data_IF_800969980057
#
_entry.id   IF_800969980057
#
_cell.length_a   1.000
_cell.length_b   1.000
_cell.length_c   1.000
_cell.angle_alpha   90.00
_cell.angle_beta   90.00
_cell.angle_gamma   90.00
#
_symmetry.space_group_name_H-M   'P 1'
#
loop_
_entity.id
_entity.type
_entity.pdbx_description
1 polymer ?
#
# COMPACT_ATOMS: atom_id res chain seq x y z
N UNK A 1 -6.19 -17.96 5.12
CA UNK A 1 -6.87 -18.68 5.36
C UNK A 1 -8.14 -19.56 5.29
N UNK A 2 -9.24 -18.36 5.49
CA UNK A 2 -10.46 -18.49 5.30
C UNK A 2 -10.93 -18.68 3.53
N UNK A 3 -10.53 -17.78 3.48
CA UNK A 3 -10.86 -17.79 1.87
C UNK A 3 -10.80 -19.21 1.37
N UNK A 4 -9.81 -19.25 0.90
CA UNK A 4 -9.13 -21.00 0.64
C UNK A 4 -9.90 -22.15 1.16
N UNK A 5 -10.28 -22.32 2.62
CA UNK A 5 -10.60 -22.61 2.91
C UNK A 5 -12.45 -23.12 2.45
N UNK A 6 -13.00 -22.00 2.43
CA UNK A 6 -14.33 -22.30 2.00
C UNK A 6 -14.57 -22.35 0.55
N UNK A 7 -13.41 -21.83 -0.26
CA UNK A 7 -13.84 -22.52 -1.48
C UNK A 7 -13.46 -24.08 -1.86
N UNK A 8 -12.58 -24.65 -1.02
CA UNK A 8 -11.96 -25.75 -1.33
C UNK A 8 -13.53 -26.97 -0.51
N UNK A 9 -13.92 -26.51 0.43
CA UNK A 9 -15.09 -26.80 1.02
C UNK A 9 -16.02 -27.67 0.14
N UNK A 10 -16.47 -27.11 -1.43
CA UNK A 10 -16.92 -27.29 -2.04
C UNK A 10 -17.17 -27.05 -4.04
N UNK A 11 -16.93 -27.91 -4.38
CA UNK A 11 -16.53 -27.58 -6.17
C UNK A 11 -17.65 -26.61 -6.48
N UNK A 12 -18.98 -26.58 -6.52
CA UNK A 12 -19.53 -25.35 -6.55
C UNK A 12 -19.14 -24.03 -6.21
N UNK A 13 -18.65 -23.89 -5.00
CA UNK A 13 -17.76 -22.46 -4.35
C UNK A 13 -16.51 -22.57 -5.41
N UNK A 14 -15.79 -23.50 -5.51
CA UNK A 14 -14.54 -23.28 -6.32
C UNK A 14 -14.84 -23.17 -7.87
N UNK A 15 -15.71 -23.20 -8.71
CA UNK A 15 -16.02 -23.33 -9.79
C UNK A 15 -16.62 -21.75 -9.77
N UNK A 16 -17.43 -21.68 -8.62
CA UNK A 16 -18.09 -20.12 -9.08
C UNK A 16 -16.74 -19.15 -8.62
N UNK A 17 -15.66 -19.02 -7.41
CA UNK A 17 -14.77 -18.44 -7.71
C UNK A 17 -13.83 -18.31 -9.04
N UNK A 18 -13.73 -19.90 -9.90
CA UNK A 18 -12.58 -20.00 -10.75
C UNK A 18 -13.88 -18.64 -11.96
N UNK A 19 -14.73 -18.16 -11.81
CA UNK A 19 -15.63 -17.87 -13.19
C UNK A 19 -15.75 -16.40 -12.85
N UNK A 20 -15.85 -16.03 -11.29
CA UNK A 20 -15.30 -14.29 -10.73
C UNK A 20 -14.05 -14.44 -11.29
N UNK A 21 -13.35 -15.13 -11.14
CA UNK A 21 -11.74 -14.56 -11.87
C UNK A 21 -11.66 -14.70 -13.14
N UNK A 22 -12.18 -15.81 -13.92
CA UNK A 22 -12.33 -15.51 -15.60
C UNK A 22 -13.11 -14.24 -16.22
N UNK A 23 -14.18 -13.55 -15.45
CA UNK A 23 -14.52 -12.64 -15.87
C UNK A 23 -13.72 -11.37 -15.48
N UNK A 24 -13.10 -11.47 -13.97
CA UNK A 24 -12.25 -10.12 -14.14
C UNK A 24 -11.04 -9.88 -14.74
N UNK A 25 -10.49 -11.20 -15.27
CA UNK A 25 -9.61 -11.34 -16.00
C UNK A 25 -9.76 -11.04 -17.67
N UNK A 26 -10.95 -11.62 -17.34
CA UNK A 26 -11.55 -11.33 -19.15
C UNK A 26 -10.84 -12.79 -20.30
N UNK A 27 -10.35 -13.45 -19.81
CA UNK A 27 -10.08 -14.97 -20.26
C UNK A 27 -10.56 -16.30 -19.52
N UNK A 28 -10.87 -17.23 -20.12
CA UNK A 28 -11.29 -18.09 -19.79
C UNK A 28 -10.34 -19.32 -18.74
N UNK A 29 -10.56 -19.00 -17.59
CA UNK A 29 -9.94 -20.17 -16.67
C UNK A 29 -10.71 -21.60 -16.99
N UNK A 30 -9.60 -22.60 -16.61
CA UNK A 30 -10.06 -24.00 -16.26
C UNK A 30 -11.20 -23.70 -14.83
N UNK A 31 -12.11 -24.35 -15.22
CA UNK A 31 -13.15 -24.65 -13.99
C UNK A 31 -12.99 -25.88 -12.72
N UNK A 32 -11.68 -26.48 -13.37
CA UNK A 32 -11.00 -27.32 -12.52
C UNK A 32 -9.50 -26.95 -11.77
N UNK A 33 -9.18 -25.52 -11.58
CA UNK A 33 -8.51 -24.85 -11.00
C UNK A 33 -8.54 -25.15 -9.24
N UNK A 34 -7.58 -25.29 -8.90
CA UNK A 34 -7.84 -25.53 -7.34
C UNK A 34 -6.48 -24.75 -6.58
N UNK A 35 -7.22 -24.36 -5.48
CA UNK A 35 -5.86 -23.91 -4.78
C UNK A 35 -5.52 -23.78 -3.28
N UNK A 36 -3.86 -23.46 -3.13
CA UNK A 36 -3.43 -23.77 -2.12
C UNK A 36 -2.46 -22.33 -1.09
N UNK A 37 -2.17 -22.45 0.12
CA UNK A 37 -1.72 -21.39 0.45
C UNK A 37 -0.10 -21.83 1.23
N UNK A 38 0.42 -22.72 0.53
CA UNK A 38 1.73 -23.71 0.63
C UNK A 38 2.47 -23.49 0.16
N UNK A 39 2.04 -22.74 -1.19
CA UNK A 39 3.05 -22.53 -2.74
C UNK A 39 4.35 -21.60 -1.95
N UNK A 40 5.83 -21.66 -2.30
CA UNK A 40 7.02 -21.27 -2.41
C UNK A 40 7.30 -21.11 -3.01
N UNK A 41 8.12 -19.84 -3.80
CA UNK A 41 9.02 -20.27 -5.11
C UNK A 41 10.20 -19.90 -4.20
N UNK A 42 10.98 -19.80 -5.81
CA UNK A 42 12.40 -19.90 -5.72
C UNK A 42 13.27 -19.48 -4.67
N UNK A 43 12.64 -18.14 -5.08
CA UNK A 43 13.44 -16.34 -4.36
C UNK A 43 12.70 -16.60 -3.12
N UNK A 44 12.09 -17.51 -1.95
CA UNK A 44 10.79 -17.55 -1.17
C UNK A 44 9.76 -16.86 -0.78
N UNK A 45 9.31 -15.77 -2.07
CA UNK A 45 7.86 -16.04 -2.18
C UNK A 45 6.84 -16.27 -1.87
N UNK A 46 6.13 -15.65 -1.29
CA UNK A 46 4.88 -16.37 -0.85
C UNK A 46 3.62 -15.74 -1.08
N UNK A 47 2.72 -16.27 -2.03
CA UNK A 47 1.44 -15.38 -2.30
C UNK A 47 0.73 -16.40 -1.23
N UNK A 48 -0.52 -15.96 -0.86
CA UNK A 48 -0.90 -15.84 0.09
C UNK A 48 -1.96 -17.27 -0.47
N UNK A 49 -2.24 -17.32 -1.82
CA UNK A 49 -2.91 -18.49 -2.25
C UNK A 49 -2.75 -18.79 -3.68
N UNK A 50 -2.28 -19.96 -3.87
CA UNK A 50 -1.33 -20.28 -5.79
C UNK A 50 -2.75 -21.29 -6.55
N UNK A 51 -3.28 -21.42 -7.35
CA UNK A 51 -4.09 -21.79 -8.11
C UNK A 51 -3.27 -22.87 -9.30
N UNK A 52 -3.52 -23.71 -9.04
CA UNK A 52 -2.75 -24.83 -10.04
C UNK A 52 -3.90 -25.62 -11.29
N UNK A 53 -3.90 -25.84 -11.99
CA UNK A 53 -4.59 -26.72 -13.06
C UNK A 53 -4.84 -28.03 -13.05
N UNK A 54 -5.33 -29.08 -13.76
CA UNK A 54 -5.56 -30.50 -13.41
C UNK A 54 -4.27 -31.00 -13.41
N UNK A 55 -2.72 -30.32 -14.64
CA UNK A 55 -1.71 -31.02 -14.27
C UNK A 55 -0.52 -30.64 -13.40
N UNK A 56 -1.35 -29.85 -12.51
CA UNK A 56 -0.47 -28.85 -11.27
C UNK A 56 0.44 -28.25 -11.84
N UNK A 57 0.40 -27.54 -12.62
CA UNK A 57 1.12 -26.34 -13.37
C UNK A 57 0.16 -25.33 -12.22
N UNK A 58 1.30 -24.28 -12.00
CA UNK A 58 0.90 -23.53 -11.41
C UNK A 58 0.28 -22.07 -12.22
N UNK A 59 -0.85 -21.74 -12.19
CA UNK A 59 -1.35 -21.01 -13.13
C UNK A 59 -2.29 -19.63 -12.77
N UNK A 60 -2.22 -19.49 -11.88
CA UNK A 60 -3.18 -18.05 -10.80
C UNK A 60 -2.00 -18.51 -9.54
N UNK A 61 -1.20 -16.79 -9.56
CA UNK A 61 -1.28 -15.82 -7.90
C UNK A 61 -2.48 -15.29 -7.55
N UNK A 62 -2.78 -15.33 -6.38
CA UNK A 62 -3.57 -14.36 -5.72
C UNK A 62 -3.17 -14.05 -4.58
N UNK A 63 -2.89 -12.87 -4.03
CA UNK A 63 -2.22 -11.79 -2.77
C UNK A 63 -3.53 -10.98 -2.36
N UNK A 64 -3.29 -11.19 -1.12
CA UNK A 64 -4.79 -10.96 -0.22
C UNK A 64 -4.10 -9.17 0.33
N UNK A 65 -4.56 -7.93 -0.05
CA UNK A 65 -4.16 -6.52 1.00
C UNK A 65 -5.38 -5.89 1.45
N UNK A 66 -5.12 -6.54 3.03
CA UNK A 66 -6.16 -5.83 4.03
C UNK A 66 -5.45 -4.01 3.86
N UNK A 67 -4.55 -4.12 4.92
CA UNK A 67 -3.62 -2.93 5.48
C UNK A 67 -2.23 -2.74 5.30
N UNK A 68 -1.55 -4.11 4.80
CA UNK A 68 -0.36 -4.29 4.78
C UNK A 68 0.09 -3.70 3.35
N UNK A 69 1.58 -2.73 3.14
CA UNK A 69 1.79 -2.38 2.09
C UNK A 69 2.41 -3.22 1.12
N UNK A 70 3.12 -3.18 -0.32
CA UNK A 70 3.48 -4.22 -0.96
C UNK A 70 4.88 -4.54 -0.32
N UNK A 71 5.49 -5.24 -0.51
CA UNK A 71 6.73 -6.24 -0.14
C UNK A 71 7.69 -6.11 -1.37
N UNK A 72 8.80 -5.57 -1.18
CA UNK A 72 9.66 -5.15 -2.44
C UNK A 72 9.71 -5.88 -3.53
N UNK A 73 9.13 -7.63 -3.26
CA UNK A 73 8.81 -8.71 -3.98
C UNK A 73 7.62 -8.71 -5.12
N UNK A 74 6.92 -7.43 -4.57
CA UNK A 74 5.44 -7.35 -4.95
C UNK A 74 5.39 -6.22 -6.09
N UNK A 75 4.93 -6.04 -7.14
CA UNK A 75 4.31 -6.98 -7.88
C UNK A 75 5.46 -8.08 -9.17
N UNK A 76 6.42 -7.66 -8.72
CA UNK A 76 7.22 -8.27 -10.01
C UNK A 76 7.91 -8.97 -9.26
N UNK A 77 8.29 -9.36 -8.60
CA UNK A 77 8.56 -11.26 -8.11
C UNK A 77 7.76 -11.92 -8.56
N UNK A 78 6.79 -12.17 -8.21
CA UNK A 78 5.47 -12.89 -8.74
C UNK A 78 5.41 -12.96 -10.15
N UNK A 79 5.46 -11.86 -10.54
CA UNK A 79 4.95 -11.48 -12.33
C UNK A 79 6.30 -12.49 -12.92
N UNK A 80 7.64 -12.06 -12.47
CA UNK A 80 8.62 -13.47 -13.03
C UNK A 80 8.33 -14.51 -13.02
N UNK A 81 8.08 -14.80 -11.57
CA UNK A 81 7.55 -16.76 -11.30
C UNK A 81 6.50 -17.16 -12.59
N UNK A 82 5.01 -16.16 -12.33
CA UNK A 82 4.68 -16.63 -13.29
C UNK A 82 5.07 -16.40 -14.67
N UNK A 83 6.10 -15.82 -15.32
CA UNK A 83 6.32 -15.64 -16.70
C UNK A 83 7.22 -17.04 -16.86
N UNK A 84 8.19 -17.47 -15.92
CA UNK A 84 8.93 -18.89 -15.74
C UNK A 84 7.98 -19.62 -16.29
N UNK A 85 7.20 -20.27 -15.19
CA UNK A 85 6.11 -21.10 -14.94
C UNK A 85 5.37 -21.35 -15.79
N UNK A 86 5.03 -20.72 -17.01
CA UNK A 86 3.87 -20.44 -18.10
C UNK A 86 2.53 -19.96 -16.84
N UNK A 87 2.87 -19.57 -16.14
CA UNK A 87 1.48 -18.92 -15.49
C UNK A 87 0.85 -18.11 -16.45
N UNK A 88 -0.25 -17.38 -16.07
CA UNK A 88 -1.93 -16.78 -16.74
C UNK A 88 -2.17 -15.59 -15.90
N UNK A 89 -1.87 -15.66 -14.67
CA UNK A 89 -2.41 -14.48 -13.85
C UNK A 89 -1.90 -14.51 -12.54
N UNK A 90 -1.88 -13.28 -11.97
CA UNK A 90 -1.53 -12.43 -11.02
C UNK A 90 -3.04 -11.39 -10.42
N UNK A 91 -3.44 -11.99 -9.44
CA UNK A 91 -4.72 -11.13 -8.60
C UNK A 91 -4.56 -10.56 -7.14
N UNK A 92 -4.82 -9.44 -7.22
CA UNK A 92 -5.04 -9.29 -6.01
C UNK A 92 -6.59 -8.83 -5.26
N UNK A 93 -6.09 -8.75 -4.13
CA UNK A 93 -7.96 -9.36 -3.46
C UNK A 93 -7.34 -7.76 -2.45
N UNK A 94 -8.09 -6.87 -2.42
CA UNK A 94 -8.32 -5.79 -1.30
C UNK A 94 -9.91 -5.02 -0.85
N UNK A 95 -9.83 -4.48 0.39
CA UNK A 95 -11.15 -4.01 0.33
C UNK A 95 -10.79 -2.69 -0.77
N UNK A 96 -12.47 -2.45 -1.33
CA UNK A 96 -13.05 -1.95 -2.01
C UNK A 96 -12.49 -0.23 -2.17
N UNK A 97 -12.28 0.15 -0.98
CA UNK A 97 -11.53 1.30 -1.25
C UNK A 97 -10.22 1.63 -1.22
N UNK A 98 -9.60 0.60 -0.98
CA UNK A 98 -7.93 0.54 -1.46
C UNK A 98 -7.74 0.29 -3.23
N UNK A 99 -8.73 -0.32 -3.83
CA UNK A 99 -8.80 -0.56 -4.70
C UNK A 99 -7.78 0.41 -5.99
N UNK A 100 -8.22 2.14 -5.80
CA UNK A 100 -7.53 2.74 -6.71
C UNK A 100 -6.10 2.32 -6.16
N UNK A 101 -5.87 2.91 -5.25
CA UNK A 101 -4.45 3.28 -4.84
C UNK A 101 -3.64 2.14 -4.93
N UNK A 102 -4.08 1.21 -4.48
CA UNK A 102 -3.32 -0.08 -4.61
C UNK A 102 -2.93 -0.37 -6.25
N UNK A 103 -3.89 -0.48 -7.02
CA UNK A 103 -3.70 -0.25 -8.34
C UNK A 103 -2.48 0.54 -9.22
N UNK A 104 -2.82 2.21 -8.87
CA UNK A 104 -2.07 2.74 -9.08
C UNK A 104 -0.33 2.41 -8.93
N UNK A 105 -0.19 2.09 -7.16
CA UNK A 105 1.24 1.87 -6.80
C UNK A 105 1.61 0.84 -7.76
N UNK A 106 0.78 -0.64 -7.70
CA UNK A 106 0.88 -1.77 -8.97
C UNK A 106 1.53 -1.08 -9.90
N UNK A 107 0.87 -0.87 -10.84
CA UNK A 107 1.04 -0.07 -12.28
C UNK A 107 2.63 0.67 -12.24
N UNK A 108 2.95 1.42 -11.03
CA UNK A 108 3.68 2.11 -11.01
C UNK A 108 5.14 1.40 -10.83
N UNK A 109 4.94 0.36 -10.14
CA UNK A 109 5.91 -0.46 -9.40
C UNK A 109 6.46 -1.19 -10.73
N UNK A 110 5.68 -1.62 -11.51
CA UNK A 110 5.71 -2.66 -12.58
C UNK A 110 6.54 -1.30 -14.57
N UNK A 111 6.08 -0.10 -13.91
CA UNK A 111 6.85 0.54 -14.80
C UNK A 111 8.28 1.24 -14.44
N UNK A 112 8.19 1.67 -13.52
CA UNK A 112 10.01 1.39 -12.75
C UNK A 112 10.69 0.06 -13.50
N UNK A 113 10.29 -1.09 -13.11
CA UNK A 113 10.58 -2.28 -13.40
C UNK A 113 10.77 -2.26 -15.13
N UNK A 114 10.42 -0.98 -15.85
CA UNK A 114 10.50 -1.42 -17.34
C UNK A 114 9.65 -2.22 -18.20
N UNK A 115 8.82 -2.82 -17.25
CA UNK A 115 7.56 -4.17 -18.00
C UNK A 115 7.06 -4.00 -18.86
N UNK A 116 6.51 -4.51 -19.91
CA UNK A 116 5.54 -4.51 -21.23
C UNK A 116 4.28 -3.98 -20.39
N UNK A 117 3.51 -3.94 -20.78
CA UNK A 117 1.92 -3.41 -21.18
C UNK A 117 1.35 -3.26 -21.98
N UNK A 118 0.21 -4.52 -21.95
CA UNK A 118 -0.75 -4.04 -23.14
C UNK A 118 -2.13 -4.06 -22.71
N UNK A 119 -3.60 -3.90 -23.12
CA UNK A 119 -4.75 -4.82 -22.58
C UNK A 119 -5.22 -3.60 -21.60
N UNK A 120 -4.22 -2.63 -20.80
CA UNK A 120 -5.08 -1.65 -20.19
C UNK A 120 -6.55 -1.30 -19.99
N UNK A 121 -7.44 -1.57 -18.66
CA UNK A 121 -8.67 -1.55 -18.09
C UNK A 121 -8.52 -1.38 -17.01
N UNK A 122 -9.53 -0.64 -16.55
CA UNK A 122 -9.97 -0.70 -14.84
C UNK A 122 -9.59 -1.60 -14.32
N UNK A 123 -8.61 -1.58 -13.82
CA UNK A 123 -7.90 -2.37 -12.08
C UNK A 123 -7.83 -3.82 -12.82
N UNK A 124 -7.17 -3.81 -14.41
CA UNK A 124 -6.57 -5.00 -14.82
C UNK A 124 -5.65 -4.45 -16.23
N UNK A 125 -4.80 -5.19 -16.46
CA UNK A 125 -3.55 -5.10 -17.48
C UNK A 125 -3.23 -6.16 -17.83
N UNK A 126 -2.58 -6.50 -18.57
CA UNK A 126 -1.67 -7.32 -18.85
C UNK A 126 -0.37 -7.12 -19.31
N UNK A 127 0.92 -7.80 -18.18
CA UNK A 127 1.88 -6.96 -18.03
C UNK A 127 2.93 -8.17 -18.48
N UNK A 128 3.79 -8.27 -19.13
CA UNK A 128 5.00 -8.88 -19.95
C UNK A 128 4.12 -10.68 -20.01
N UNK A 129 2.63 -10.62 -21.16
CA UNK A 129 1.87 -11.52 -20.84
C UNK A 129 1.37 -11.90 -19.92
N UNK A 130 1.20 -11.61 -18.85
CA UNK A 130 0.44 -12.33 -17.52
C UNK A 130 -0.21 -11.31 -17.12
N UNK A 131 -1.79 -11.71 -17.40
CA UNK A 131 -2.70 -11.31 -16.79
C UNK A 131 -2.84 -10.51 -15.72
N UNK A 132 -2.90 -9.27 -14.83
CA UNK A 132 -2.90 -8.77 -13.16
C UNK A 132 -4.10 -7.81 -13.45
N UNK A 133 -4.53 -8.23 -11.78
CA UNK A 133 -6.10 -7.90 -11.90
C UNK A 133 -6.19 -7.36 -10.53
N UNK A 134 -7.09 -6.46 -9.71
CA UNK A 134 -7.33 -6.13 -8.77
C UNK A 134 -9.42 -6.70 -8.39
N UNK A 135 -9.63 -7.73 -7.34
CA UNK A 135 -10.94 -7.52 -7.05
C UNK A 135 -11.28 -7.53 -5.69
N UNK A 136 -12.38 -7.23 -5.49
CA UNK A 136 -12.42 -6.61 -3.79
C UNK A 136 -13.12 -8.02 -2.97
N UNK A 137 -12.93 -7.93 -1.76
CA UNK A 137 -13.34 -8.89 -1.22
C UNK A 137 -15.20 -8.75 -0.97
N UNK A 138 -15.66 -7.36 -1.69
CA UNK A 138 -17.32 -7.67 -1.48
C UNK A 138 -17.50 -8.47 -2.85
N UNK A 139 -16.98 -8.44 -3.92
CA UNK A 139 -17.37 -9.28 -5.15
C UNK A 139 -17.17 -11.16 -4.51
N UNK A 140 -16.00 -10.81 -4.04
CA UNK A 140 -15.94 -12.07 -3.93
C UNK A 140 -17.26 -13.20 -2.67
N UNK A 141 -17.12 -12.14 -1.84
CA UNK A 141 -17.77 -12.46 -0.51
C UNK A 141 -19.88 -12.41 -1.90
N UNK A 142 -20.04 -11.68 -2.30
CA UNK A 142 -21.04 -11.90 -3.27
C UNK A 142 -21.18 -12.98 -3.54
N UNK A 143 -20.42 -13.25 -4.83
CA UNK A 143 -20.50 -14.19 -5.78
C UNK A 143 -20.69 -15.78 -4.87
N UNK A 144 -19.87 -16.06 -4.03
CA UNK A 144 -19.85 -17.18 -2.80
C UNK A 144 -21.07 -16.76 -1.89
N UNK A 145 -21.58 -16.04 -1.35
CA UNK A 145 -23.20 -16.07 -0.56
C UNK A 145 -24.38 -16.51 -2.25
N UNK A 146 -24.35 -15.87 -3.19
CA UNK A 146 -25.16 -16.40 -3.82
C UNK A 146 -25.44 -17.92 -4.39
N UNK A 147 -23.49 -18.59 -4.67
CA UNK A 147 -23.57 -19.49 -4.81
C UNK A 147 -24.15 -20.10 -3.82
N UNK A 148 -23.45 -20.13 -2.41
CA UNK A 148 -23.96 -21.42 -1.20
C UNK A 148 -25.54 -21.22 -0.85
N UNK A 149 -26.46 -19.56 -1.63
CA UNK A 149 -27.79 -20.26 -0.95
C UNK A 149 -28.57 -20.56 -1.88
N UNK A 150 -27.98 -21.12 -3.23
CA UNK A 150 -28.07 -21.76 -4.08
C UNK A 150 -28.10 -23.24 -4.20
N UNK A 151 -26.89 -23.68 -3.40
CA UNK A 151 -26.09 -24.83 -3.85
C UNK A 151 -25.39 -25.72 -2.52
N UNK A 152 -25.19 -24.73 -1.62
CA UNK A 152 -24.18 -24.92 -0.88
C UNK A 152 -24.54 -24.52 0.44
N UNK A 153 -25.62 -24.70 1.31
CA UNK A 153 -25.97 -24.09 2.19
C UNK A 153 -25.43 -24.09 3.48
N UNK A 154 -24.54 -24.63 3.69
CA UNK A 154 -24.01 -25.48 5.16
C UNK A 154 -22.83 -24.27 4.88
N UNK A 155 -22.33 -23.70 3.95
CA UNK A 155 -21.15 -22.89 3.94
C UNK A 155 -21.51 -21.34 4.23
N UNK A 156 -23.05 -20.78 3.94
CA UNK A 156 -22.95 -19.60 4.28
C UNK A 156 -22.76 -19.07 5.42
N UNK A 157 -22.55 -20.12 7.09
CA UNK A 157 -22.15 -19.06 8.11
C UNK A 157 -20.69 -19.09 7.90
N UNK A 158 -19.96 -19.53 7.18
CA UNK A 158 -18.38 -19.72 6.93
C UNK A 158 -18.28 -18.54 6.27
N UNK A 159 -18.83 -18.46 4.90
CA UNK A 159 -19.21 -17.11 4.37
C UNK A 159 -19.31 -15.56 5.29
N UNK A 160 -20.82 -15.80 5.60
CA UNK A 160 -20.68 -14.68 6.93
C UNK A 160 -19.67 -14.09 8.19
N UNK A 161 -18.94 -15.49 8.48
CA UNK A 161 -17.73 -15.07 9.34
C UNK A 161 -16.62 -14.31 8.08
N UNK A 162 -16.45 -15.02 7.11
CA UNK A 162 -15.71 -13.86 6.46
C UNK A 162 -16.12 -12.49 6.22
N UNK A 163 -17.29 -12.13 5.43
CA UNK A 163 -18.21 -10.75 5.72
C UNK A 163 -17.78 -9.98 6.88
N UNK A 164 -18.25 -10.69 7.96
CA UNK A 164 -17.98 -9.77 9.21
C UNK A 164 -16.18 -9.52 9.27
N UNK A 165 -15.41 -10.45 9.25
CA UNK A 165 -14.15 -9.96 9.02
C UNK A 165 -13.43 -8.99 8.62
N UNK A 166 -13.77 -8.80 7.02
CA UNK A 166 -13.84 -8.07 6.23
C UNK A 166 -14.98 -6.93 6.67
N UNK A 167 -15.85 -6.75 6.80
CA UNK A 167 -16.62 -5.39 7.56
C UNK A 167 -15.92 -4.52 8.55
N UNK A 168 -15.43 -6.03 9.79
CA UNK A 168 -14.61 -5.33 10.96
C UNK A 168 -12.66 -4.30 9.96
N UNK A 169 -12.50 -4.96 8.99
CA UNK A 169 -11.41 -4.42 8.37
C UNK A 169 -11.55 -3.03 7.54
N UNK A 170 -12.84 -2.81 7.20
CA UNK A 170 -12.73 -2.51 6.57
C UNK A 170 -14.11 -0.69 6.98
N UNK A 171 -13.99 -1.05 8.52
CA UNK A 171 -14.59 0.16 9.58
C UNK A 171 -13.39 0.79 10.35
N UNK A 172 -13.67 1.87 9.76
CA UNK A 172 -13.55 2.91 11.18
C UNK A 172 -13.55 2.93 12.42
N UNK A 173 -13.82 1.95 12.80
CA UNK A 173 -14.47 1.52 14.37
C UNK A 173 -13.14 1.41 15.07
N UNK A 174 -12.94 2.11 16.68
CA UNK A 174 -12.65 1.07 17.30
C UNK A 174 -12.30 -0.24 17.25
N UNK A 175 -10.82 -0.45 17.46
CA UNK A 175 -10.43 -2.19 16.82
C UNK A 175 -10.43 -2.52 18.37
N UNK A 176 -11.35 -3.82 18.87
CA UNK A 176 -10.52 -4.38 19.83
C UNK A 176 -8.93 -4.39 20.41
N UNK A 177 -8.90 -4.07 21.22
CA UNK A 177 -7.59 -4.67 21.91
C UNK A 177 -7.25 -6.12 22.15
N UNK A 178 -6.17 -6.87 21.25
CA UNK A 178 -5.29 -8.18 21.72
C UNK A 178 -5.03 -7.67 23.05
N UNK A 179 -4.17 -9.37 23.56
CA UNK A 179 -3.15 -9.42 24.34
C UNK A 179 -2.13 -9.00 23.92
N UNK A 180 -1.78 -9.24 23.05
CA UNK A 180 -0.30 -8.85 22.02
C UNK A 180 -0.09 -7.45 22.02
N UNK A 181 -1.39 -6.71 22.06
CA UNK A 181 -1.17 -4.72 21.96
C UNK A 181 -0.42 -4.67 23.19
N UNK A 182 -0.64 -5.19 24.21
CA UNK A 182 0.25 -4.55 25.54
C UNK A 182 1.88 -5.10 26.11
N UNK A 183 2.35 -5.75 24.31
CA UNK A 183 3.51 -5.81 24.21
C UNK A 183 4.68 -4.91 24.52
N UNK A 184 5.96 -4.63 25.04
CA UNK A 184 6.75 -3.50 25.01
C UNK A 184 7.24 -3.00 23.38
N UNK A 185 7.02 -4.11 22.80
CA UNK A 185 7.07 -4.15 20.95
C UNK A 185 6.37 -3.18 20.44
N UNK A 186 5.06 -3.07 21.00
CA UNK A 186 4.02 -2.21 20.30
C UNK A 186 4.71 -0.86 20.70
N UNK A 187 4.71 -0.45 21.88
CA UNK A 187 4.93 0.92 22.25
C UNK A 187 6.46 1.27 21.80
N UNK A 188 7.76 0.17 21.30
CA UNK A 188 9.25 0.74 20.61
C UNK A 188 8.48 0.65 19.04
N UNK A 189 7.73 0.08 18.44
CA UNK A 189 7.02 0.46 17.17
C UNK A 189 6.59 1.99 17.09
N UNK A 190 5.74 2.10 18.16
CA UNK A 190 5.19 3.33 17.89
C UNK A 190 6.77 4.73 17.92
N UNK A 191 7.49 4.20 18.99
CA UNK A 191 8.41 5.52 19.46
C UNK A 191 9.21 5.47 17.97
N UNK A 192 9.50 4.47 17.29
CA UNK A 192 10.45 4.73 16.08
C UNK A 192 9.99 5.69 15.27
N UNK A 193 8.48 5.63 14.83
CA UNK A 193 8.04 6.95 13.80
C UNK A 193 8.80 8.56 14.00
N UNK A 194 8.74 8.59 16.03
CA UNK A 194 9.20 10.01 16.78
C UNK A 194 10.52 10.01 16.49
N UNK A 195 11.50 8.91 16.34
CA UNK A 195 13.16 8.53 16.48
C UNK A 195 13.20 9.16 14.79
N UNK A 196 11.97 8.94 14.01
CA UNK A 196 12.72 9.40 12.61
C UNK A 196 12.78 10.69 12.42
N UNK A 197 11.58 11.65 12.72
CA UNK A 197 11.59 13.02 12.59
C UNK A 197 12.85 13.44 13.49
N UNK A 198 13.01 13.11 14.67
CA UNK A 198 13.84 13.97 15.66
C UNK A 198 15.26 13.27 14.86
N UNK A 199 15.85 12.57 14.14
CA UNK A 199 17.43 12.14 13.83
C UNK A 199 16.81 12.81 12.43
N UNK A 200 15.75 12.91 11.40
CA UNK A 200 16.04 13.86 10.49
C UNK A 200 15.96 15.62 10.72
N UNK A 201 15.24 15.96 11.59
CA UNK A 201 15.86 17.53 12.13
C UNK A 201 17.12 17.48 12.32
N UNK A 202 17.60 16.82 13.14
CA UNK A 202 19.27 16.36 13.58
C UNK A 202 20.03 16.76 12.66
N UNK A 203 19.84 15.62 11.67
CA UNK A 203 20.32 15.78 10.21
C UNK A 203 19.93 16.46 8.90
N UNK A 204 19.36 17.42 9.01
CA UNK A 204 19.39 18.65 8.50
C UNK A 204 19.91 19.85 9.13
N UNK A 205 19.99 19.90 10.62
CA UNK A 205 21.03 20.78 10.99
C UNK A 205 22.38 20.70 10.96
N UNK A 206 22.84 19.64 10.94
CA UNK A 206 24.03 19.21 10.92
C UNK A 206 24.98 19.53 9.34
N UNK A 207 23.69 19.37 8.72
CA UNK A 207 24.26 19.46 7.26
C UNK A 207 24.78 21.17 7.16
N UNK A 208 26.21 20.93 7.20
CA UNK A 208 26.67 22.81 7.45
C UNK A 208 26.48 23.64 5.60
N UNK A 209 26.09 22.75 4.24
CA UNK A 209 25.97 23.28 3.52
C UNK A 209 24.43 23.92 3.30
N UNK A 210 23.56 23.80 4.14
CA UNK A 210 22.36 24.23 4.56
C UNK A 210 22.45 25.09 5.83
N UNK A 211 21.69 26.79 5.69
CA UNK A 211 21.33 27.52 6.37
C UNK A 211 20.25 26.82 7.21
N UNK A 212 20.35 25.42 8.06
CA UNK A 212 19.05 25.06 8.81
C UNK A 212 19.76 25.62 10.26
N UNK A 213 18.25 26.15 10.74
CA UNK A 213 18.32 26.24 12.39
C UNK A 213 16.96 26.07 12.84
N UNK A 214 16.62 25.39 13.77
CA UNK A 214 15.26 25.08 14.63
C UNK A 214 15.33 26.24 15.81
N UNK A 215 16.01 27.01 16.05
CA UNK A 215 16.10 27.94 16.94
C UNK A 215 14.84 28.88 17.30
N UNK A 216 14.35 28.87 18.59
CA UNK A 216 13.30 29.66 18.38
C UNK A 216 12.13 28.88 18.02
N UNK A 217 11.88 27.89 17.63
CA UNK A 217 10.87 26.99 16.99
C UNK A 217 10.32 25.70 18.31
N UNK A 218 9.49 25.40 18.73
CA UNK A 218 9.24 24.55 19.28
C UNK A 218 8.36 23.13 18.74
N UNK A 219 8.52 21.90 19.13
CA UNK A 219 7.98 20.66 18.46
C UNK A 219 6.62 20.63 19.40
N UNK A 220 5.89 20.43 18.21
CA UNK A 220 4.25 20.32 18.47
C UNK A 220 3.84 19.12 18.70
N UNK A 221 3.76 17.90 19.44
CA UNK A 221 3.02 17.10 19.80
C UNK A 221 1.41 17.43 19.45
N UNK A 222 0.90 16.46 18.33
CA UNK A 222 -0.41 16.73 18.17
C UNK A 222 -1.10 15.47 18.73
N UNK A 223 -2.48 15.20 18.46
CA UNK A 223 -3.41 14.25 18.94
C UNK A 223 -2.75 13.20 17.84
N UNK A 224 -2.76 13.41 16.64
CA UNK A 224 -2.40 12.15 14.77
C UNK A 224 -1.05 11.74 14.81
N UNK A 225 0.11 12.43 15.85
CA UNK A 225 1.76 12.18 15.87
C UNK A 225 2.27 13.58 15.97
N UNK A 226 3.21 14.05 15.35
CA UNK A 226 4.20 15.11 16.03
C UNK A 226 5.17 15.77 14.92
N UNK A 227 4.86 16.99 14.77
CA UNK A 227 5.65 18.28 14.13
C UNK A 227 6.98 18.79 14.56
N UNK A 228 7.98 18.45 14.12
CA UNK A 228 9.34 19.57 13.57
C UNK A 228 9.42 20.91 13.43
N UNK A 229 10.01 21.71 14.00
CA UNK A 229 9.68 23.04 12.52
C UNK A 229 11.15 23.64 12.73
N UNK A 230 11.52 23.90 11.27
CA UNK A 230 12.92 24.40 11.43
C UNK A 230 12.64 25.53 9.92
N UNK A 231 14.00 26.29 9.73
CA UNK A 231 14.08 26.94 8.65
C UNK A 231 15.54 26.15 7.85
N UNK A 232 15.02 25.90 6.82
CA UNK A 232 16.40 25.74 5.73
C UNK A 232 16.26 27.16 4.98
N UNK A 233 17.27 27.95 4.84
CA UNK A 233 17.80 28.92 3.96
C UNK A 233 16.11 30.38 4.36
N UNK A 234 15.70 30.04 2.85
CA UNK A 234 14.59 31.63 2.92
C UNK A 234 13.21 30.69 3.91
N UNK A 235 12.99 29.66 3.56
CA UNK A 235 12.12 28.45 3.88
C UNK A 235 11.75 28.20 5.56
N UNK A 236 10.25 28.51 5.94
CA UNK A 236 9.79 27.82 6.95
C UNK A 236 9.69 26.16 6.48
N UNK A 237 9.91 24.85 6.97
CA UNK A 237 9.92 23.87 7.10
C UNK A 237 9.37 23.56 8.32
N UNK A 238 8.17 22.23 7.70
CA UNK A 238 8.05 21.13 8.52
C UNK A 238 8.01 19.67 8.18
N UNK A 239 8.89 19.21 9.35
CA UNK A 239 8.79 17.43 9.36
C UNK A 239 7.83 16.94 10.63
N UNK A 240 6.87 15.92 9.88
CA UNK A 240 5.36 15.60 10.19
C UNK A 240 5.45 14.38 10.20
N UNK A 241 5.27 14.04 10.91
CA UNK A 241 4.45 12.51 11.41
C UNK A 241 3.12 12.58 11.95
N UNK A 242 2.65 12.23 10.45
CA UNK A 242 0.66 12.08 10.59
C UNK A 242 -0.04 10.84 10.67
N UNK A 243 -0.45 9.99 11.74
CA UNK A 243 -1.52 9.27 11.64
C UNK A 243 -2.95 8.97 10.49
N UNK A 244 -3.30 10.21 10.62
CA UNK A 244 -4.82 10.68 9.80
C UNK A 244 -4.47 10.46 8.38
N UNK A 245 -3.16 10.66 7.82
CA UNK A 245 -2.93 11.09 6.66
C UNK A 245 -2.50 9.39 6.19
N UNK A 246 -1.75 9.11 6.93
CA UNK A 246 -1.30 7.55 6.75
C UNK A 246 -2.17 6.32 6.58
N UNK A 247 -3.01 6.96 7.70
CA UNK A 247 -4.48 5.80 7.53
C UNK A 247 -5.77 6.42 5.96
N UNK A 248 -5.53 7.17 5.75
CA UNK A 248 -6.73 7.77 4.72
C UNK A 248 -6.01 7.14 3.21
N UNK A 249 -6.70 5.99 2.76
CA UNK A 249 -6.46 5.28 1.26
C UNK A 249 -6.34 6.03 0.56
N UNK A 250 -6.63 7.26 0.00
CA UNK A 250 -6.12 7.93 -1.15
C UNK A 250 -4.78 9.03 -1.12
N UNK A 251 -4.34 8.85 0.24
CA UNK A 251 -2.69 9.36 0.46
C UNK A 251 -2.09 8.57 0.68
N UNK A 252 -0.70 9.12 0.54
CA UNK A 252 0.65 7.73 0.05
C UNK A 252 0.63 7.19 1.37
N UNK A 253 1.24 5.94 1.11
CA UNK A 253 1.13 4.34 2.06
C UNK A 253 2.72 4.97 3.01
N UNK A 254 2.64 6.36 3.41
CA UNK A 254 3.73 6.72 4.45
C UNK A 254 3.19 7.55 5.72
N UNK A 255 4.32 7.28 6.85
CA UNK A 255 3.55 8.30 7.99
C UNK A 255 4.45 9.45 8.40
N UNK A 256 5.30 9.74 7.26
CA UNK A 256 6.11 10.56 7.06
C UNK A 256 5.76 11.56 5.82
N UNK A 257 5.69 13.12 6.54
CA UNK A 257 5.30 14.17 5.42
C UNK A 257 6.30 15.35 5.66
N UNK A 258 6.10 16.20 4.60
CA UNK A 258 6.59 17.57 5.41
C UNK A 258 6.33 18.33 4.27
N UNK A 259 6.36 19.62 4.59
CA UNK A 259 5.32 20.82 3.77
C UNK A 259 7.07 21.98 4.34
N UNK A 260 7.23 23.24 3.30
CA UNK A 260 7.75 24.57 3.11
C UNK A 260 6.61 25.55 2.57
N UNK A 261 7.11 26.70 2.91
CA UNK A 261 6.56 28.17 3.54
C UNK A 261 8.01 28.99 3.20
N UNK A 262 7.16 30.24 3.10
CA UNK A 262 7.86 31.34 2.92
C UNK A 262 8.66 31.65 4.40
N UNK A 263 9.38 32.39 4.67
CA UNK A 263 9.76 33.23 6.18
C UNK A 263 8.80 33.58 6.88
N UNK A 264 7.18 33.82 6.45
CA UNK A 264 6.62 33.98 7.00
C UNK A 264 5.48 32.83 7.51
N UNK A 265 5.81 31.55 7.27
CA UNK A 265 5.18 30.31 7.53
C UNK A 265 3.96 30.12 6.43
N UNK A 266 4.14 31.52 5.05
CA UNK A 266 2.81 31.01 4.23
C UNK A 266 2.97 30.52 3.29
N UNK A 267 2.67 29.41 2.72
CA UNK A 267 2.39 28.85 1.12
C UNK A 267 1.47 29.63 0.20
N UNK A 268 2.70 30.10 -0.51
CA UNK A 268 2.78 31.51 -1.36
C UNK A 268 2.10 30.49 -2.56
N UNK A 269 0.86 31.18 -3.38
CA UNK A 269 -0.40 30.80 -4.79
C UNK A 269 1.09 30.01 -5.28
N UNK A 270 1.47 30.87 -5.50
CA UNK A 270 2.94 30.34 -6.50
C UNK A 270 3.43 28.96 -6.39
N UNK A 271 3.92 28.79 -5.29
CA UNK A 271 4.11 27.69 -4.56
C UNK A 271 3.58 26.97 -5.00
N UNK A 272 2.16 26.87 -3.83
CA UNK A 272 1.05 26.04 -4.56
C UNK A 272 0.84 25.29 -5.78
N UNK A 273 1.29 26.13 -6.69
CA UNK A 273 0.66 25.89 -7.92
C UNK A 273 1.68 24.62 -8.88
N UNK A 274 2.80 24.87 -7.92
CA UNK A 274 4.45 24.07 -8.46
C UNK A 274 4.15 23.22 -7.71
N UNK A 275 3.20 23.06 -6.65
CA UNK A 275 3.29 21.67 -5.61
C UNK A 275 2.12 21.17 -6.40
N UNK A 276 1.43 21.85 -6.75
CA UNK A 276 0.12 20.71 -7.95
C UNK A 276 0.52 19.54 -9.09
N UNK A 277 1.64 20.09 -9.11
CA UNK A 277 2.36 19.23 -10.22
C UNK A 277 2.80 17.74 -9.89
N UNK A 278 2.87 17.28 -8.27
CA UNK A 278 3.31 16.11 -7.48
C UNK A 278 1.67 15.46 -7.71
N UNK A 279 1.63 13.93 -7.93
CA UNK A 279 0.94 13.10 -7.92
C UNK A 279 -0.03 13.51 -6.84
N UNK A 280 -1.39 13.53 -6.60
CA UNK A 280 -1.86 13.12 -5.83
C UNK A 280 -2.08 13.08 -4.77
N UNK A 281 -1.88 11.59 -4.93
CA UNK A 281 -1.45 10.72 -3.73
C UNK A 281 -0.60 10.75 -2.77
N UNK A 282 0.70 11.84 -3.64
CA UNK A 282 1.82 12.25 -2.88
C UNK A 282 2.09 13.21 -2.26
N UNK A 283 0.59 13.58 -1.83
CA UNK A 283 0.12 15.19 -1.29
C UNK A 283 -1.19 15.12 -0.74
N UNK A 284 -0.96 16.35 0.47
CA UNK A 284 -1.54 16.27 1.68
C UNK A 284 -2.04 17.43 2.15
N UNK A 285 -3.55 18.00 2.70
CA UNK A 285 -3.88 19.17 3.27
C UNK A 285 -3.17 19.00 4.56
N UNK A 286 -2.26 19.96 5.20
CA UNK A 286 -2.01 20.70 6.16
C UNK A 286 -2.62 21.67 6.40
N UNK A 287 -3.87 21.95 6.85
CA UNK A 287 -4.84 23.22 7.06
C UNK A 287 -4.96 23.56 5.66
N UNK A 288 -4.21 24.76 5.34
CA UNK A 288 -4.43 25.47 4.30
C UNK A 288 -2.76 25.48 3.39
N UNK A 289 -2.02 24.12 4.49
CA UNK A 289 -0.70 24.17 3.28
C UNK A 289 -0.83 22.81 2.64
N UNK A 290 0.08 23.11 1.49
CA UNK A 290 -0.17 21.09 0.58
C UNK A 290 1.82 20.70 1.20
N UNK A 291 1.46 19.99 1.99
CA UNK A 291 2.48 18.75 2.74
C UNK A 291 2.74 17.47 1.12
N UNK A 292 3.49 16.99 1.41
CA UNK A 292 4.56 16.16 0.36
C UNK A 292 4.93 15.00 0.90
N UNK A 293 4.19 13.98 0.38
CA UNK A 293 4.71 12.54 1.50
C UNK A 293 6.38 12.67 1.32
N UNK A 294 6.88 11.30 2.30
CA UNK A 294 8.48 11.12 2.42
C UNK A 294 8.46 9.36 2.12
N UNK A 295 9.52 9.21 1.60
CA UNK A 295 9.14 7.55 1.52
C UNK A 295 10.52 6.58 2.06
N UNK A 296 10.44 6.74 3.57
CA UNK A 296 11.67 6.06 4.26
C UNK A 296 12.21 4.67 3.67
N UNK A 297 13.43 4.48 3.15
CA UNK A 297 14.03 3.42 2.70
C UNK A 297 13.74 2.43 3.89
N UNK A 298 13.13 0.83 3.62
CA UNK A 298 12.94 0.17 3.99
C UNK A 298 14.43 -0.68 4.74
N UNK A 299 14.44 -1.81 5.65
CA UNK A 299 15.41 -2.78 5.78
C UNK A 299 16.86 -1.91 6.18
N UNK A 300 16.75 -0.30 6.71
CA UNK A 300 17.93 0.26 6.95
C UNK A 300 17.90 0.52 8.24
N UNK A 301 18.83 1.14 8.31
CA UNK A 301 19.21 1.73 9.66
C UNK A 301 18.96 3.16 9.85
N UNK A 302 18.30 4.11 10.64
CA UNK A 302 17.77 4.96 11.16
C UNK A 302 18.44 6.12 10.63
N UNK A 303 20.30 6.27 10.55
CA UNK A 303 20.91 7.39 10.28
C UNK A 303 20.58 7.18 8.64
N UNK A 304 20.47 6.11 7.55
CA UNK A 304 20.82 5.97 6.01
C UNK A 304 19.08 6.41 5.60
N UNK A 305 18.21 6.42 6.76
CA UNK A 305 16.69 6.71 6.40
C UNK A 305 16.69 8.11 6.46
N UNK A 306 17.11 8.48 7.77
CA UNK A 306 17.37 10.16 7.77
C UNK A 306 17.94 11.08 6.61
N UNK A 307 19.44 10.28 6.18
CA UNK A 307 19.70 11.05 5.10
C UNK A 307 19.06 10.81 3.78
N UNK A 308 18.04 9.61 3.51
CA UNK A 308 17.12 9.70 2.47
C UNK A 308 16.64 10.52 2.37
N UNK A 309 15.36 10.74 3.26
CA UNK A 309 14.39 12.01 3.49
C UNK A 309 14.60 13.18 3.66
N UNK A 310 16.17 13.54 3.79
CA UNK A 310 16.43 14.72 3.90
C UNK A 310 17.12 15.10 2.23
N UNK A 311 17.38 13.90 1.49
CA UNK A 311 17.38 14.47 -0.16
C UNK A 311 16.13 14.86 -0.84
N UNK A 312 15.07 13.93 -0.34
CA UNK A 312 14.00 13.93 -0.93
C UNK A 312 13.52 15.32 -0.63
N UNK A 313 13.75 15.72 0.59
CA UNK A 313 13.41 17.31 1.30
C UNK A 313 13.70 17.78 0.43
N UNK A 314 14.95 18.17 -0.28
CA UNK A 314 16.04 18.50 -0.79
C UNK A 314 15.72 18.80 -2.38
N UNK A 315 15.45 17.57 -2.71
CA UNK A 315 15.19 17.64 -4.22
C UNK A 315 13.59 18.02 -4.62
N UNK A 316 12.71 18.02 -4.06
CA UNK A 316 11.30 18.73 -3.66
C UNK A 316 11.83 20.10 -3.87
N UNK A 317 12.07 20.50 -2.83
CA UNK A 317 12.55 22.34 -2.59
C UNK A 317 13.21 22.61 -4.01
N UNK A 318 14.10 21.85 -4.38
CA UNK A 318 14.93 22.59 -5.76
C UNK A 318 14.17 22.56 -6.90
N UNK A 319 13.14 21.56 -7.10
CA UNK A 319 12.46 21.37 -7.99
C UNK A 319 11.06 22.39 -7.83
N UNK A 320 10.40 22.75 -6.84
CA UNK A 320 9.24 23.61 -7.05
C UNK A 320 9.77 25.15 -5.94
N UNK A 321 10.75 25.20 -5.47
CA UNK A 321 10.94 26.21 -4.89
C UNK A 321 11.45 27.60 -5.06
N UNK A 322 12.19 27.33 -6.60
CA UNK A 322 12.55 27.83 -7.24
C UNK A 322 13.80 28.85 -6.87
N UNK A 323 15.31 27.93 -7.24
CA UNK A 323 16.48 28.42 -7.57
C UNK A 323 17.30 27.37 -7.84
#
# INVERSE_FOLDING_TARGET
MSLQYIISSSNQLNQAFNRLLSDALKFDLDEDITYSCQSVGENSERPDMSGVDKNGNEVILCEMKFYAGLTSNQPNGYLNRLVNENGKALVFVCPERRRVSLWNKLTDLCREANREFSAESNYRAEVDGIVMAIISWAEIIEMLRRTAASQVMEAISDIEQLSGFCDMMDSTAFIPFASEDMGPDIARREDRYFQVIDRLFDTLIANKSLKASGKGLKSSPNRNGYIKYLKINQYAVALIYDRSTWIDSKSAETPFWFYFNDDGWTQTDELKKKLVAIPEHERAMFGNTIGIALHPMLDSQLDEIAVDLMNQILDTMRKTGGE
#
